data_IF_284775763390
#
_entry.id   IF_284775763390
#
_cell.length_a   1.000
_cell.length_b   1.000
_cell.length_c   1.000
_cell.angle_alpha   90.00
_cell.angle_beta   90.00
_cell.angle_gamma   90.00
#
_symmetry.space_group_name_H-M   'P 1'
#
loop_
_entity.id
_entity.type
_entity.pdbx_description
1 polymer ?
#
# COMPACT_ATOMS: atom_id res chain seq x y z
N UNK A 1 -83.89 -26.04 -37.46
CA UNK A 1 -83.04 -25.42 -36.89
C UNK A 1 -81.91 -26.44 -36.02
N UNK A 2 -80.96 -24.71 -36.12
CA UNK A 2 -79.25 -24.81 -35.67
C UNK A 2 -78.53 -25.51 -36.47
N UNK A 3 -77.98 -24.71 -37.37
CA UNK A 3 -76.80 -25.45 -38.32
C UNK A 3 -75.85 -25.70 -37.12
N UNK A 4 -74.39 -26.71 -37.22
CA UNK A 4 -73.19 -26.83 -36.78
C UNK A 4 -72.60 -25.11 -36.14
N UNK A 5 -71.53 -25.38 -34.99
CA UNK A 5 -70.79 -24.20 -34.58
C UNK A 5 -70.01 -23.85 -35.46
N UNK A 6 -69.74 -22.85 -36.39
CA UNK A 6 -68.29 -22.28 -36.42
C UNK A 6 -67.10 -22.02 -35.64
N UNK A 7 -66.20 -23.07 -35.39
CA UNK A 7 -65.22 -22.98 -35.00
C UNK A 7 -63.84 -22.05 -35.27
N UNK A 8 -64.02 -20.82 -35.09
CA UNK A 8 -63.06 -20.01 -35.32
C UNK A 8 -61.54 -20.23 -34.60
N UNK A 9 -60.97 -20.73 -35.43
CA UNK A 9 -59.97 -20.49 -34.72
C UNK A 9 -58.85 -19.30 -34.99
N UNK A 10 -58.31 -19.18 -33.67
CA UNK A 10 -57.61 -17.46 -33.43
C UNK A 10 -56.04 -18.22 -33.95
N UNK A 11 -55.87 -17.53 -34.67
CA UNK A 11 -54.95 -17.51 -35.41
C UNK A 11 -53.78 -17.04 -34.87
N UNK A 12 -52.97 -17.63 -33.68
CA UNK A 12 -51.66 -17.28 -32.69
C UNK A 12 -51.02 -16.53 -33.68
N UNK A 13 -51.08 -15.11 -34.07
CA UNK A 13 -49.51 -14.40 -34.73
C UNK A 13 -47.98 -14.62 -33.95
N UNK A 14 -47.66 -15.48 -35.28
CA UNK A 14 -46.19 -15.90 -34.44
C UNK A 14 -45.70 -14.30 -34.42
N UNK A 15 -45.37 -13.74 -33.20
CA UNK A 15 -44.57 -12.38 -32.80
C UNK A 15 -42.76 -12.68 -33.04
N UNK A 16 -42.60 -12.27 -34.20
CA UNK A 16 -41.51 -12.53 -34.21
C UNK A 16 -40.05 -12.25 -33.46
N UNK A 17 -39.05 -13.34 -33.12
CA UNK A 17 -38.57 -13.15 -31.91
C UNK A 17 -37.63 -12.17 -32.20
N UNK A 18 -37.52 -11.18 -31.91
CA UNK A 18 -36.16 -9.88 -32.25
C UNK A 18 -34.76 -10.46 -31.86
N UNK A 19 -34.24 -10.83 -32.63
CA UNK A 19 -32.66 -11.50 -32.21
C UNK A 19 -31.71 -10.25 -31.63
N UNK A 20 -31.39 -10.05 -30.23
CA UNK A 20 -30.90 -8.96 -29.73
C UNK A 20 -29.69 -9.76 -30.02
N UNK A 21 -29.05 -9.14 -31.12
CA UNK A 21 -27.63 -9.19 -31.01
C UNK A 21 -26.93 -8.42 -30.05
N UNK A 22 -25.78 -9.64 -29.65
CA UNK A 22 -25.20 -9.96 -28.64
C UNK A 22 -23.85 -8.88 -29.02
N UNK A 23 -24.01 -8.05 -27.83
CA UNK A 23 -22.97 -6.81 -27.16
C UNK A 23 -21.81 -6.97 -27.96
N UNK A 24 -21.33 -6.31 -28.57
CA UNK A 24 -19.91 -6.27 -29.61
C UNK A 24 -18.87 -6.18 -28.28
N UNK A 25 -18.36 -7.39 -27.74
CA UNK A 25 -17.23 -6.81 -26.84
C UNK A 25 -15.83 -5.81 -27.09
N UNK A 26 -16.02 -4.81 -26.62
CA UNK A 26 -14.83 -4.00 -27.20
C UNK A 26 -14.05 -3.81 -26.26
N UNK A 27 -12.70 -5.25 -26.82
CA UNK A 27 -11.64 -5.39 -25.51
C UNK A 27 -10.61 -4.56 -25.94
N UNK A 28 -10.12 -3.25 -24.70
CA UNK A 28 -9.23 -2.27 -25.01
C UNK A 28 -7.78 -3.00 -23.65
N UNK A 29 -7.04 -2.64 -24.56
CA UNK A 29 -5.48 -3.13 -24.58
C UNK A 29 -5.16 -1.99 -23.34
N UNK A 30 -5.43 -2.34 -21.98
CA UNK A 30 -4.27 -1.04 -21.17
C UNK A 30 -3.04 -1.78 -20.80
N UNK A 31 -1.68 -1.13 -20.75
CA UNK A 31 -0.58 -1.56 -19.77
C UNK A 31 -1.19 -0.87 -18.18
N UNK A 32 -0.91 -2.13 -17.99
CA UNK A 32 -0.99 -2.22 -15.96
C UNK A 32 0.50 -2.46 -15.51
N UNK A 33 0.42 -2.46 -14.14
CA UNK A 33 1.62 -2.24 -13.20
C UNK A 33 2.13 -3.78 -13.18
N UNK A 34 3.54 -4.59 -13.43
CA UNK A 34 3.82 -6.17 -13.58
C UNK A 34 4.16 -5.96 -12.39
N UNK A 35 4.40 -5.36 -11.16
CA UNK A 35 4.98 -5.15 -10.37
C UNK A 35 3.75 -5.05 -8.82
N UNK A 36 3.70 -6.43 -8.83
CA UNK A 36 2.18 -6.56 -7.24
C UNK A 36 3.40 -6.24 -6.13
N UNK A 37 2.67 -4.93 -5.12
CA UNK A 37 3.60 -4.85 -3.93
C UNK A 37 2.89 -5.86 -2.83
N UNK A 38 3.29 -6.74 -2.26
CA UNK A 38 2.67 -7.42 -1.36
C UNK A 38 3.45 -7.72 -0.19
N UNK A 39 2.57 -7.60 1.00
CA UNK A 39 3.47 -7.48 2.48
C UNK A 39 3.84 -8.87 2.64
N UNK A 40 5.28 -9.13 3.08
CA UNK A 40 6.15 -10.07 4.15
C UNK A 40 5.21 -10.17 5.29
N UNK A 41 3.85 -11.27 5.57
CA UNK A 41 3.65 -11.42 6.86
C UNK A 41 4.88 -11.80 7.87
N UNK A 42 4.66 -11.55 8.93
CA UNK A 42 5.36 -12.24 10.42
C UNK A 42 4.26 -12.96 10.63
N UNK A 43 4.35 -14.20 10.93
CA UNK A 43 3.27 -15.37 11.23
C UNK A 43 4.38 -16.16 12.39
N UNK A 44 3.88 -17.25 13.14
CA UNK A 44 4.34 -17.70 14.23
C UNK A 44 4.74 -17.29 15.53
N UNK A 45 6.08 -17.65 15.97
CA UNK A 45 6.72 -16.97 17.14
C UNK A 45 7.25 -15.85 17.61
N UNK A 46 7.68 -15.05 16.11
CA UNK A 46 7.99 -14.02 15.96
C UNK A 46 6.83 -12.94 15.91
N UNK A 47 5.65 -13.30 15.55
CA UNK A 47 4.92 -12.72 15.45
C UNK A 47 4.00 -12.66 17.11
N UNK A 48 4.12 -13.60 17.69
CA UNK A 48 3.56 -13.94 19.55
C UNK A 48 5.08 -12.82 20.40
N UNK A 49 5.79 -13.19 19.72
CA UNK A 49 6.54 -12.34 20.22
C UNK A 49 6.97 -10.44 20.54
N UNK A 50 6.41 -10.37 18.96
CA UNK A 50 6.33 -8.65 19.24
C UNK A 50 4.90 -8.35 19.18
N UNK A 51 3.63 -9.23 19.63
CA UNK A 51 2.70 -8.81 19.87
C UNK A 51 2.76 -8.80 21.91
N UNK A 52 3.33 -9.49 21.87
CA UNK A 52 3.63 -9.80 23.65
C UNK A 52 4.64 -8.31 23.79
N UNK A 53 5.75 -8.29 23.71
CA UNK A 53 6.49 -7.31 23.77
C UNK A 53 5.66 -5.53 23.98
N UNK A 54 4.89 -5.67 22.83
CA UNK A 54 4.28 -4.13 22.34
C UNK A 54 2.88 -4.68 23.76
N UNK A 55 2.46 -4.90 23.91
CA UNK A 55 1.64 -5.58 25.00
C UNK A 55 2.25 -5.16 26.30
N UNK A 56 2.80 -5.96 26.68
CA UNK A 56 3.79 -5.26 28.03
C UNK A 56 4.49 -4.29 28.25
N UNK A 57 4.82 -3.54 27.00
CA UNK A 57 5.27 -1.81 27.05
C UNK A 57 4.33 -1.10 26.94
N UNK A 58 3.42 -1.62 25.99
CA UNK A 58 1.75 -0.18 26.03
C UNK A 58 1.03 -0.54 27.51
N UNK A 59 1.01 -1.58 28.26
CA UNK A 59 0.30 -1.74 29.60
C UNK A 59 1.73 -0.98 31.12
N UNK A 60 3.06 -1.02 30.71
CA UNK A 60 3.86 -0.55 31.48
C UNK A 60 3.93 0.88 31.59
N UNK A 61 3.57 1.62 30.12
CA UNK A 61 3.98 3.04 29.55
C UNK A 61 2.45 3.79 30.13
N UNK A 62 1.17 2.54 30.28
CA UNK A 62 -0.14 3.22 30.47
C UNK A 62 -0.95 4.11 29.21
N UNK A 63 -0.16 3.99 28.31
CA UNK A 63 -0.78 4.73 27.54
C UNK A 63 -2.27 4.88 26.61
N UNK A 64 -3.04 5.39 26.80
CA UNK A 64 -4.45 5.18 26.72
C UNK A 64 -5.27 6.65 25.96
N UNK A 65 -6.02 6.20 25.12
CA UNK A 65 -7.13 7.09 24.97
C UNK A 65 -8.17 7.49 25.95
N UNK A 66 -8.63 8.14 26.14
CA UNK A 66 -9.87 8.55 27.15
C UNK A 66 -11.19 9.13 26.36
N UNK A 67 -11.72 8.28 25.44
CA UNK A 67 -12.96 9.39 24.97
C UNK A 67 -14.49 8.96 25.96
N UNK A 68 -14.82 9.94 26.19
CA UNK A 68 -16.11 9.99 27.04
C UNK A 68 -17.43 9.32 25.70
N UNK A 69 -17.72 8.13 26.28
CA UNK A 69 -18.83 7.74 25.53
C UNK A 69 -19.94 9.01 24.73
N UNK A 70 -20.03 8.79 23.29
CA UNK A 70 -20.90 10.28 23.16
C UNK A 70 -22.17 10.05 23.14
N UNK A 71 -22.54 10.73 23.91
CA UNK A 71 -23.74 10.97 24.59
C UNK A 71 -24.86 10.90 23.49
N UNK A 72 -25.52 9.80 23.16
CA UNK A 72 -26.66 9.90 21.68
C UNK A 72 -27.48 10.79 22.24
N UNK A 73 -27.32 11.49 21.43
CA UNK A 73 -28.67 13.18 21.07
C UNK A 73 -30.25 12.79 20.98
N UNK A 74 -30.77 12.14 21.90
CA UNK A 74 -32.30 12.12 22.13
C UNK A 74 -32.35 12.79 20.94
N UNK A 75 -32.95 12.22 19.67
CA UNK A 75 -33.85 13.49 19.02
C UNK A 75 -34.75 14.14 19.48
N UNK A 76 -34.82 15.68 19.73
CA UNK A 76 -35.76 16.45 20.60
C UNK A 76 -36.85 16.85 19.83
N UNK A 77 -38.07 16.43 20.16
CA UNK A 77 -39.33 16.11 20.18
C UNK A 77 -39.65 17.35 19.86
N UNK A 78 -40.67 17.62 18.51
CA UNK A 78 -41.33 19.17 18.59
C UNK A 78 -42.27 19.44 19.23
N UNK A 79 -41.91 19.84 20.43
CA UNK A 79 -43.10 20.25 21.12
C UNK A 79 -42.76 21.75 20.51
N UNK A 80 -44.20 22.06 20.23
CA UNK A 80 -44.46 23.70 19.54
C UNK A 80 -44.35 24.44 20.90
N UNK A 81 -43.99 25.94 21.45
CA UNK A 81 -44.46 26.71 22.31
C UNK A 81 -44.69 27.72 21.66
N UNK A 82 -45.52 28.47 21.64
CA UNK A 82 -46.24 30.23 21.59
C UNK A 82 -44.75 30.86 22.04
N UNK A 83 -44.75 31.80 20.89
CA UNK A 83 -44.14 33.21 20.84
C UNK A 83 -44.80 34.07 22.27
N UNK A 84 -44.06 34.37 23.23
CA UNK A 84 -44.45 35.77 23.97
C UNK A 84 -43.30 36.36 24.53
N UNK A 85 -42.83 37.52 24.73
CA UNK A 85 -42.16 38.15 25.77
C UNK A 85 -41.09 38.05 26.40
N UNK A 86 -39.69 38.93 25.61
CA UNK A 86 -39.23 40.03 26.19
C UNK A 86 -38.49 40.06 27.44
N UNK A 87 -38.02 41.31 27.70
CA UNK A 87 -37.21 41.78 29.19
C UNK A 87 -36.09 41.07 29.84
N UNK A 88 -34.86 41.17 29.29
CA UNK A 88 -33.58 41.89 30.00
C UNK A 88 -33.07 41.31 31.62
N UNK A 89 -31.90 41.99 31.81
CA UNK A 89 -30.96 41.78 33.32
C UNK A 89 -30.42 40.54 33.06
N UNK A 90 -28.86 40.67 33.88
CA UNK A 90 -28.31 39.68 34.43
C UNK A 90 -28.44 38.82 34.63
N UNK A 91 -27.59 38.05 35.63
CA UNK A 91 -26.67 37.62 35.63
C UNK A 91 -24.99 36.44 35.78
N UNK A 92 -23.99 36.95 36.57
CA UNK A 92 -22.90 36.02 35.91
C UNK A 92 -22.29 34.57 37.45
N UNK A 93 -23.09 34.20 36.98
CA UNK A 93 -22.74 32.72 38.26
C UNK A 93 -20.45 32.92 37.97
N UNK A 94 -20.34 32.95 39.03
CA UNK A 94 -18.90 32.55 39.74
C UNK A 94 -19.21 31.35 40.63
N UNK A 95 -18.69 30.38 40.25
CA UNK A 95 -18.72 29.36 41.07
C UNK A 95 -17.60 28.63 41.51
N UNK A 96 -16.98 28.83 42.18
CA UNK A 96 -15.57 28.22 42.05
C UNK A 96 -15.85 26.54 43.46
N UNK A 97 -15.04 25.77 42.67
CA UNK A 97 -14.60 24.07 43.67
C UNK A 97 -15.67 23.88 44.51
N UNK A 98 -16.12 22.45 43.72
CA UNK A 98 -16.41 21.10 44.72
C UNK A 98 -16.20 20.10 43.83
N UNK A 99 -15.42 18.93 45.12
CA UNK A 99 -14.62 18.27 44.11
C UNK A 99 -15.36 16.97 43.29
N UNK A 100 -14.66 17.21 41.65
CA UNK A 100 -14.94 16.07 40.67
C UNK A 100 -13.66 16.26 39.60
N UNK A 101 -12.75 15.24 39.37
CA UNK A 101 -11.63 14.88 38.68
C UNK A 101 -12.20 14.93 37.58
N UNK A 102 -12.48 16.33 36.80
CA UNK A 102 -12.85 16.09 35.39
C UNK A 102 -12.01 16.00 34.41
N UNK A 103 -11.99 14.43 34.22
CA UNK A 103 -10.80 13.66 33.57
C UNK A 103 -10.66 14.60 32.33
N UNK A 104 -9.32 14.76 31.91
CA UNK A 104 -9.19 15.69 30.41
C UNK A 104 -9.57 14.46 29.58
N UNK A 105 -9.81 15.11 28.71
CA UNK A 105 -10.40 14.19 27.24
C UNK A 105 -9.38 14.29 26.07
N UNK A 106 -8.57 12.95 25.88
CA UNK A 106 -7.19 13.24 25.49
C UNK A 106 -6.86 11.75 25.43
N UNK A 107 -5.45 11.67 25.68
CA UNK A 107 -4.50 11.05 25.82
C UNK A 107 -3.89 10.80 27.07
N UNK A 108 -3.56 9.77 28.15
CA UNK A 108 -2.89 9.39 28.68
C UNK A 108 -2.21 10.64 29.71
N UNK A 109 -0.90 10.50 28.28
CA UNK A 109 0.32 11.22 28.37
C UNK A 109 0.65 11.59 26.77
N UNK A 110 0.90 13.12 26.89
CA UNK A 110 0.95 13.64 25.62
C UNK A 110 2.27 13.67 24.98
N UNK A 111 3.51 13.42 26.13
CA UNK A 111 4.80 13.18 25.65
C UNK A 111 4.76 11.80 24.94
N UNK A 112 4.55 10.39 25.43
CA UNK A 112 4.25 9.62 25.06
C UNK A 112 3.84 8.99 23.53
N UNK A 113 2.49 9.66 23.64
CA UNK A 113 2.17 9.58 22.16
C UNK A 113 2.40 10.50 21.38
N UNK A 114 3.83 11.27 21.47
CA UNK A 114 4.27 12.32 20.34
C UNK A 114 5.27 10.71 19.90
N UNK A 115 5.47 10.08 20.86
CA UNK A 115 6.96 9.38 20.55
C UNK A 115 6.00 8.26 18.85
N UNK A 116 4.71 7.72 19.32
CA UNK A 116 3.79 7.07 18.56
C UNK A 116 3.07 8.13 17.21
N UNK A 117 3.51 7.01 16.18
CA UNK A 117 2.86 7.27 14.73
C UNK A 117 1.26 6.44 14.54
N UNK A 118 -0.18 6.45 14.67
CA UNK A 118 -1.06 5.87 15.10
C UNK A 118 -1.88 5.92 13.63
N UNK A 119 -2.56 4.62 13.06
CA UNK A 119 -3.28 4.71 11.91
C UNK A 119 -2.15 5.79 10.34
N UNK A 120 -2.65 4.90 9.41
CA UNK A 120 -1.88 5.28 8.21
C UNK A 120 -1.52 6.41 7.63
N UNK A 121 -2.80 7.70 7.97
CA UNK A 121 -2.58 8.85 7.95
C UNK A 121 -1.36 9.96 8.63
N UNK A 122 -0.91 9.00 9.81
CA UNK A 122 -0.14 9.40 10.91
C UNK A 122 1.41 8.78 10.45
N UNK A 123 1.27 7.70 10.03
CA UNK A 123 2.73 6.80 9.50
C UNK A 123 2.60 7.43 8.12
N UNK A 124 2.52 7.68 7.54
CA UNK A 124 3.01 8.54 6.10
C UNK A 124 3.43 9.58 6.47
N UNK A 125 2.79 10.54 7.23
CA UNK A 125 3.52 11.57 7.14
C UNK A 125 5.03 11.55 8.20
N UNK A 126 4.91 10.36 9.12
CA UNK A 126 6.17 10.12 9.63
C UNK A 126 7.35 9.48 8.43
N UNK A 127 6.77 8.48 7.48
CA UNK A 127 8.11 8.20 6.60
C UNK A 127 8.53 9.47 6.02
N UNK A 128 7.52 9.94 5.45
CA UNK A 128 7.69 10.47 4.22
C UNK A 128 8.79 11.73 4.86
N UNK A 129 8.74 12.31 6.12
CA UNK A 129 10.11 13.10 7.11
C UNK A 129 10.95 12.74 7.49
N UNK A 130 11.28 11.17 6.68
CA UNK A 130 12.05 10.31 7.57
C UNK A 130 12.06 9.95 9.19
N UNK A 131 10.88 10.57 10.16
CA UNK A 131 10.53 10.07 11.40
C UNK A 131 11.09 8.55 12.07
N UNK A 132 10.51 8.44 11.46
CA UNK A 132 10.10 6.70 12.05
C UNK A 132 11.79 5.46 11.87
N UNK A 133 11.44 4.46 13.28
CA UNK A 133 12.59 3.75 13.34
C UNK A 133 11.70 2.49 12.72
N UNK A 134 10.69 2.34 13.34
CA UNK A 134 9.75 1.11 12.89
C UNK A 134 8.87 1.20 12.45
N UNK A 135 7.96 0.49 11.54
CA UNK A 135 6.15 0.08 11.35
C UNK A 135 5.83 -0.91 11.25
N UNK A 136 4.76 -1.42 11.59
CA UNK A 136 3.67 -2.94 11.96
C UNK A 136 2.58 -2.34 11.59
N UNK A 137 2.03 -2.93 10.14
CA UNK A 137 0.67 -3.14 9.61
C UNK A 137 0.19 -4.30 9.69
N UNK A 138 -0.95 -4.14 10.17
CA UNK A 138 -2.24 -4.74 10.86
C UNK A 138 -2.77 -5.79 9.14
N UNK A 139 -2.73 -6.76 9.66
CA UNK A 139 -3.33 -7.64 8.47
C UNK A 139 -5.02 -7.62 8.25
N UNK A 140 -5.58 -7.05 9.16
CA UNK A 140 -7.17 -6.57 8.93
C UNK A 140 -7.64 -5.28 8.45
N UNK A 141 -6.46 -5.01 7.65
CA UNK A 141 -6.75 -3.67 6.99
C UNK A 141 -7.36 -3.69 5.37
N UNK A 142 -8.63 -3.37 5.43
CA UNK A 142 -9.90 -3.86 4.05
C UNK A 142 -9.69 -2.13 3.74
N UNK A 143 -9.98 -1.89 2.18
CA UNK A 143 -8.80 -2.67 1.19
C UNK A 143 -7.81 -2.48 1.33
N UNK A 144 -6.91 -3.39 1.05
CA UNK A 144 -5.45 -3.67 1.11
C UNK A 144 -4.65 -2.46 0.70
N UNK A 145 -4.91 -2.55 -0.55
CA UNK A 145 -4.38 -0.91 -1.19
C UNK A 145 -4.21 0.56 -0.13
N UNK A 146 -4.95 0.28 0.93
CA UNK A 146 -4.89 1.50 1.94
C UNK A 146 -3.34 1.71 2.48
N UNK A 147 -2.76 0.41 2.75
CA UNK A 147 -1.28 0.13 3.24
C UNK A 147 -0.36 -0.14 2.32
N UNK A 148 -0.66 -0.71 1.39
CA UNK A 148 0.73 -1.00 -0.01
C UNK A 148 1.30 0.19 -0.16
N UNK A 149 1.11 1.57 -0.39
CA UNK A 149 1.78 2.38 -0.62
C UNK A 149 2.99 2.50 0.65
N UNK A 150 2.82 2.10 2.03
CA UNK A 150 3.37 1.91 2.89
C UNK A 150 4.72 1.22 2.90
N UNK A 151 4.93 0.14 1.56
CA UNK A 151 6.03 -0.32 1.30
C UNK A 151 6.75 0.14 0.55
N UNK A 152 6.50 1.30 -0.35
CA UNK A 152 7.30 1.79 -1.50
C UNK A 152 7.98 3.06 -0.94
N UNK A 153 6.92 3.45 0.74
CA UNK A 153 7.53 4.63 1.07
C UNK A 153 8.83 3.70 2.44
N UNK A 154 8.30 2.95 2.70
CA UNK A 154 9.40 2.26 3.84
C UNK A 154 11.05 1.72 3.31
N UNK A 155 10.80 1.25 2.05
CA UNK A 155 11.69 1.26 1.19
C UNK A 155 12.52 2.14 0.99
N UNK A 156 11.91 3.34 0.48
CA UNK A 156 12.52 4.62 0.39
C UNK A 156 13.09 5.09 1.57
N UNK A 157 13.32 4.73 2.62
CA UNK A 157 13.23 5.41 3.72
C UNK A 157 14.83 4.20 4.73
N UNK A 158 14.39 2.63 3.84
CA UNK A 158 15.32 1.78 4.71
C UNK A 158 14.47 1.47 6.00
N UNK A 159 13.49 1.70 6.33
CA UNK A 159 12.53 1.46 7.14
C UNK A 159 12.39 0.40 7.29
N UNK A 160 12.54 -0.66 8.74
CA UNK A 160 12.21 -2.09 8.94
C UNK A 160 10.50 -1.59 9.08
N UNK A 161 9.46 -2.56 8.13
CA UNK A 161 8.46 -2.69 8.70
C UNK A 161 7.64 -4.16 7.51
N UNK A 162 6.93 -4.63 8.69
CA UNK A 162 6.20 -5.68 8.32
C UNK A 162 4.89 -6.01 9.04
N UNK A 163 4.26 -6.97 8.15
CA UNK A 163 2.43 -6.87 8.35
C UNK A 163 2.44 -8.16 9.72
N UNK A 164 2.04 -7.58 10.80
CA UNK A 164 1.57 -8.76 11.94
C UNK A 164 0.12 -8.92 11.76
N UNK A 165 -0.51 -9.93 11.91
CA UNK A 165 -1.60 -10.16 11.86
C UNK A 165 -2.37 -10.03 13.26
N UNK A 166 -3.52 -9.76 13.99
CA UNK A 166 -4.17 -9.87 15.18
C UNK A 166 -3.53 -8.56 15.33
N UNK A 167 -2.48 -7.59 14.98
CA UNK A 167 -1.79 -6.30 15.82
C UNK A 167 -3.15 -5.00 16.29
N UNK A 168 -3.76 -5.35 15.85
CA UNK A 168 -5.42 -4.84 15.93
C UNK A 168 -6.44 -5.21 16.84
N UNK A 169 -6.19 -6.84 17.32
CA UNK A 169 -7.09 -7.14 18.22
C UNK A 169 -6.39 -6.82 19.61
N UNK A 170 -5.22 -7.28 19.61
CA UNK A 170 -4.28 -7.06 20.79
C UNK A 170 -4.23 -5.35 21.37
N UNK A 171 -3.41 -5.06 20.63
CA UNK A 171 -2.98 -3.32 20.61
C UNK A 171 -4.38 -2.00 21.06
N UNK A 172 -5.37 -2.32 19.90
CA UNK A 172 -6.33 -1.10 19.97
C UNK A 172 -7.07 -1.10 21.70
N UNK A 173 -7.86 -2.13 21.99
CA UNK A 173 -8.22 -1.98 23.70
C UNK A 173 -7.39 -1.43 24.60
N UNK A 174 -5.94 -2.14 24.43
CA UNK A 174 -4.96 -1.55 25.11
C UNK A 174 -4.72 0.10 24.78
N UNK A 175 -4.93 0.87 23.97
CA UNK A 175 -4.46 2.02 23.49
C UNK A 175 -6.27 2.84 23.97
N UNK A 176 -7.22 2.15 24.15
CA UNK A 176 -8.46 2.84 23.92
C UNK A 176 -8.96 3.27 22.31
N UNK A 177 -8.91 2.42 21.47
CA UNK A 177 -8.96 2.81 20.12
C UNK A 177 -10.29 1.52 19.55
N UNK A 178 -10.64 2.06 18.63
CA UNK A 178 -11.22 1.06 18.02
C UNK A 178 -10.64 -0.02 17.00
N UNK A 179 -9.71 0.90 16.51
CA UNK A 179 -8.71 -0.37 15.49
C UNK A 179 -7.29 0.76 15.31
N UNK A 180 -6.23 -0.03 15.39
CA UNK A 180 -4.95 0.06 14.69
C UNK A 180 -4.73 -0.53 13.25
N UNK A 181 -4.75 -0.12 12.31
CA UNK A 181 -4.34 -0.57 11.12
C UNK A 181 -2.69 -0.55 10.44
N UNK A 182 -2.06 0.49 11.45
CA UNK A 182 -0.70 0.56 11.19
C UNK A 182 -0.46 1.46 12.18
N UNK A 183 0.65 1.07 13.34
CA UNK A 183 2.20 1.64 13.84
C UNK A 183 3.08 1.90 13.54
N UNK A 184 3.62 3.28 13.91
CA UNK A 184 5.02 3.65 13.45
C UNK A 184 5.51 4.02 14.86
N UNK A 185 6.71 3.64 15.24
CA UNK A 185 7.44 3.90 16.48
C UNK A 185 8.57 5.41 15.75
N UNK A 186 8.75 6.26 16.56
CA UNK A 186 9.55 7.58 16.11
C UNK A 186 11.09 7.26 16.43
N UNK A 187 12.12 8.25 15.89
CA UNK A 187 13.44 8.12 16.00
C UNK A 187 13.49 9.07 17.78
N UNK A 188 12.71 9.28 18.28
CA UNK A 188 12.35 9.69 19.40
C UNK A 188 11.55 9.16 19.95
N UNK A 189 11.55 7.63 20.61
CA UNK A 189 10.84 7.01 21.16
C UNK A 189 11.58 6.16 21.89
N UNK A 190 12.12 6.81 22.85
CA UNK A 190 13.15 6.29 24.63
C UNK A 190 12.48 5.35 25.23
N UNK A 191 10.92 5.28 25.93
CA UNK A 191 10.09 4.32 26.18
C UNK A 191 10.38 2.73 25.69
N UNK A 192 9.93 2.91 24.00
CA UNK A 192 9.97 1.73 23.43
C UNK A 192 10.69 1.35 22.47
N UNK A 193 12.68 2.55 22.64
CA UNK A 193 14.08 2.21 22.11
C UNK A 193 14.31 0.45 21.99
N UNK A 194 14.30 0.29 23.46
CA UNK A 194 14.78 -1.41 23.74
C UNK A 194 13.79 -2.69 22.72
N UNK A 195 12.50 -2.25 23.26
CA UNK A 195 11.29 -3.09 22.73
C UNK A 195 11.50 -3.05 20.95
N UNK A 196 12.04 -1.91 20.34
CA UNK A 196 12.25 -2.03 18.70
C UNK A 196 13.45 -2.48 18.46
N UNK A 197 14.61 -2.68 19.09
CA UNK A 197 15.86 -3.08 19.21
C UNK A 197 15.83 -5.17 19.04
N UNK A 198 14.96 -5.50 19.76
CA UNK A 198 14.26 -6.64 20.46
C UNK A 198 13.36 -7.10 18.99
N UNK A 199 12.77 -6.40 18.33
CA UNK A 199 11.97 -6.80 17.59
C UNK A 199 12.49 -6.41 15.79
N UNK A 200 13.31 -5.40 15.75
CA UNK A 200 14.00 -5.10 14.38
C UNK A 200 14.62 -6.51 13.64
N UNK A 201 15.36 -7.09 14.38
CA UNK A 201 15.52 -8.27 14.01
C UNK A 201 15.39 -9.21 13.27
N UNK A 202 13.77 -9.51 13.70
CA UNK A 202 12.62 -10.32 13.76
C UNK A 202 11.53 -9.61 12.29
N UNK A 203 12.09 -8.89 11.72
CA UNK A 203 11.20 -8.50 10.84
C UNK A 203 11.80 -8.88 9.33
N UNK A 204 11.14 -9.24 8.11
CA UNK A 204 11.83 -9.49 7.16
C UNK A 204 11.94 -8.44 6.32
N UNK A 205 13.09 -8.12 5.74
CA UNK A 205 13.35 -6.75 4.77
C UNK A 205 12.27 -7.32 3.76
N UNK A 206 12.21 -5.49 3.60
CA UNK A 206 10.83 -5.09 2.20
C UNK A 206 11.88 -5.20 0.81
N UNK A 207 11.23 -5.81 -0.06
CA UNK A 207 12.32 -5.89 -1.37
C UNK A 207 11.13 -5.07 -2.15
N UNK A 208 12.02 -4.05 -2.85
CA UNK A 208 11.11 -3.26 -3.96
C UNK A 208 11.81 -2.92 -5.19
N UNK A 209 11.52 -3.91 -6.38
CA UNK A 209 12.39 -4.35 -7.18
C UNK A 209 13.70 -2.68 -7.54
N UNK A 210 13.22 -1.66 -7.65
CA UNK A 210 13.95 -0.40 -8.32
C UNK A 210 14.63 -0.07 -6.99
N UNK A 211 14.24 -0.34 -5.59
CA UNK A 211 14.69 -0.19 -4.57
C UNK A 211 16.06 -1.21 -4.23
N UNK A 212 16.35 -1.67 -5.36
CA UNK A 212 18.18 -2.15 -5.47
C UNK A 212 18.91 -1.67 -4.56
N UNK A 213 18.86 -1.46 -2.72
CA UNK A 213 20.01 -1.46 -1.64
C UNK A 213 20.99 -1.85 -2.27
N UNK A 214 21.81 -1.37 -2.57
CA UNK A 214 23.73 -1.74 -2.37
C UNK A 214 23.79 -2.57 -1.52
N UNK A 215 23.63 -4.03 -0.79
CA UNK A 215 24.22 -4.08 0.03
C UNK A 215 25.72 -4.50 -0.10
N UNK A 216 26.30 -3.61 0.79
CA UNK A 216 27.32 -3.95 0.86
C UNK A 216 28.52 -5.07 1.79
N UNK A 217 27.72 -5.99 2.00
CA UNK A 217 28.41 -7.13 2.24
C UNK A 217 27.93 -8.74 1.45
N UNK A 218 29.34 -8.66 1.22
CA UNK A 218 29.86 -10.28 0.69
C UNK A 218 29.44 -11.44 1.49
N UNK A 219 28.75 -11.77 0.77
CA UNK A 219 27.81 -13.03 1.19
C UNK A 219 28.23 -13.83 0.19
N UNK A 220 29.38 -14.56 -0.10
CA UNK A 220 29.30 -15.33 -1.50
C UNK A 220 28.23 -16.98 -1.36
N UNK A 221 26.89 -16.41 -2.16
CA UNK A 221 26.00 -17.48 -2.44
C UNK A 221 26.70 -18.51 -3.60
N UNK A 222 27.60 -19.06 -3.15
CA UNK A 222 28.17 -20.56 -4.17
C UNK A 222 26.98 -20.98 -4.41
N UNK A 223 26.64 -21.42 -6.07
CA UNK A 223 25.86 -21.96 -6.67
C UNK A 223 26.66 -23.23 -6.15
N UNK A 224 25.94 -24.09 -5.44
CA UNK A 224 26.36 -25.97 -5.30
C UNK A 224 26.03 -27.02 -6.41
N UNK A 225 26.31 -26.49 -7.68
CA UNK A 225 25.76 -27.14 -8.79
C UNK A 225 27.12 -27.91 -9.25
N UNK A 226 27.07 -29.43 -8.81
CA UNK A 226 28.42 -30.25 -8.63
C UNK A 226 28.29 -30.41 -10.16
N UNK A 227 29.99 -30.15 -10.75
CA UNK A 227 30.34 -30.52 -11.92
C UNK A 227 31.63 -30.82 -12.03
N UNK A 228 32.63 -31.66 -11.92
CA UNK A 228 34.50 -32.11 -12.31
C UNK A 228 35.12 -31.68 -13.27
N UNK A 229 35.65 -30.90 -13.57
CA UNK A 229 37.38 -31.22 -13.84
C UNK A 229 38.16 -30.26 -14.14
N UNK A 230 39.27 -30.26 -13.93
CA UNK A 230 40.87 -29.84 -13.95
C UNK A 230 40.92 -28.59 -13.76
N UNK A 231 41.83 -28.14 -12.87
CA UNK A 231 43.23 -27.27 -12.90
C UNK A 231 43.65 -26.25 -14.07
N UNK A 232 44.15 -25.07 -13.87
CA UNK A 232 44.38 -23.95 -14.27
C UNK A 232 45.48 -23.64 -15.30
N UNK A 233 45.37 -22.18 -15.93
CA UNK A 233 46.77 -21.60 -15.75
C UNK A 233 47.12 -20.13 -16.93
N UNK A 234 47.43 -18.86 -16.06
CA UNK A 234 48.34 -17.98 -16.77
C UNK A 234 47.54 -17.23 -17.96
N UNK A 235 47.48 -15.74 -17.62
CA UNK A 235 47.92 -14.47 -18.55
C UNK A 235 47.67 -13.99 -19.57
N UNK A 236 46.53 -12.89 -19.53
CA UNK A 236 46.98 -11.91 -20.37
C UNK A 236 46.93 -11.24 -21.40
N UNK A 237 46.68 -10.32 -21.83
CA UNK A 237 46.98 -9.18 -23.22
C UNK A 237 46.91 -10.43 -24.90
N UNK A 238 45.66 -9.91 -25.75
CA UNK A 238 46.18 -8.88 -26.87
C UNK A 238 44.91 -7.88 -26.99
N UNK A 239 45.42 -6.99 -27.65
CA UNK A 239 44.72 -5.59 -27.86
C UNK A 239 44.44 -5.32 -29.53
N UNK A 240 43.41 -4.97 -29.92
CA UNK A 240 43.49 -4.11 -31.57
C UNK A 240 42.67 -5.39 -32.55
N UNK A 241 42.06 -5.32 -32.98
CA UNK A 241 40.67 -3.63 -33.62
C UNK A 241 39.54 -4.75 -34.01
N UNK A 242 38.64 -4.17 -35.18
CA UNK A 242 38.69 -2.96 -35.64
C UNK A 242 37.27 -2.12 -35.83
N UNK A 243 37.49 -1.47 -37.19
CA UNK A 243 36.43 -0.60 -37.60
C UNK A 243 34.80 -1.07 -37.80
N UNK A 244 33.86 -0.37 -38.04
CA UNK A 244 33.25 1.34 -38.05
C UNK A 244 32.31 1.40 -38.66
N UNK A 245 31.73 2.21 -38.12
CA UNK A 245 30.56 3.41 -38.76
C UNK A 245 29.77 4.10 -37.64
N UNK A 246 30.53 5.43 -38.05
CA UNK A 246 30.28 6.86 -37.72
C UNK A 246 29.11 7.59 -38.04
N UNK A 247 28.02 7.77 -37.31
CA UNK A 247 27.44 8.82 -37.83
C UNK A 247 26.98 9.83 -36.83
N UNK A 248 27.61 11.00 -36.36
CA UNK A 248 26.72 12.33 -35.64
C UNK A 248 26.90 12.18 -34.46
N UNK A 249 27.69 13.39 -33.85
CA UNK A 249 27.75 13.96 -32.34
C UNK A 249 26.21 14.83 -31.89
N UNK A 250 25.59 14.65 -30.68
CA UNK A 250 25.14 15.48 -30.17
C UNK A 250 25.85 15.65 -28.63
N UNK A 251 26.63 16.84 -28.36
CA UNK A 251 27.06 17.11 -27.24
C UNK A 251 26.42 16.58 -26.14
N UNK A 252 26.87 16.72 -24.77
CA UNK A 252 26.85 16.34 -23.70
C UNK A 252 25.56 18.02 -22.97
N UNK A 253 24.81 16.82 -22.15
CA UNK A 253 24.64 17.39 -20.92
C UNK A 253 24.31 16.47 -19.93
N UNK A 254 24.65 16.17 -18.66
CA UNK A 254 24.15 15.40 -17.95
C UNK A 254 24.30 14.01 -17.64
N UNK A 255 25.93 13.42 -18.28
CA UNK A 255 26.25 12.23 -18.06
C UNK A 255 26.14 11.92 -16.52
N UNK A 256 24.80 11.52 -16.00
CA UNK A 256 24.54 10.99 -14.74
C UNK A 256 25.24 9.36 -14.81
N UNK A 257 25.89 8.86 -13.51
CA UNK A 257 26.45 7.74 -13.56
C UNK A 257 25.23 6.41 -13.42
N UNK A 258 25.16 6.16 -14.86
CA UNK A 258 24.24 5.25 -15.18
C UNK A 258 24.92 3.82 -14.47
N UNK A 259 26.40 3.94 -14.46
CA UNK A 259 26.95 2.35 -13.91
C UNK A 259 26.03 1.36 -13.01
N UNK A 260 25.46 1.79 -12.21
CA UNK A 260 24.39 1.53 -11.40
C UNK A 260 23.40 1.09 -11.25
N UNK A 261 22.72 1.02 -12.40
CA UNK A 261 21.28 1.23 -13.43
C UNK A 261 21.10 -0.16 -14.36
N UNK A 262 20.81 -1.19 -13.15
CA UNK A 262 20.81 -2.75 -13.88
C UNK A 262 19.02 -2.70 -14.60
N UNK A 263 19.24 -2.99 -15.83
CA UNK A 263 18.18 -2.88 -16.80
C UNK A 263 16.94 -4.56 -16.52
N UNK A 264 15.84 -4.68 -16.00
CA UNK A 264 15.67 -6.02 -15.90
C UNK A 264 15.03 -6.22 -17.11
N UNK A 265 15.09 -7.24 -17.63
CA UNK A 265 14.48 -7.74 -19.23
C UNK A 265 13.00 -7.93 -18.99
N UNK A 266 11.84 -6.98 -19.61
CA UNK A 266 10.53 -7.14 -19.82
C UNK A 266 10.32 -8.40 -20.66
N UNK A 267 9.60 -9.18 -20.18
CA UNK A 267 8.95 -10.39 -20.85
C UNK A 267 7.72 -9.78 -21.21
N UNK A 268 7.84 -9.05 -22.33
CA UNK A 268 6.69 -8.64 -23.53
C UNK A 268 5.69 -9.99 -23.54
N UNK A 269 4.42 -10.44 -23.01
CA UNK A 269 3.40 -11.45 -23.12
C UNK A 269 2.82 -11.58 -24.44
N UNK A 270 2.13 -10.05 -25.47
CA UNK A 270 1.87 -10.24 -26.41
C UNK A 270 2.40 -8.87 -27.10
N UNK A 271 2.79 -9.06 -28.30
CA UNK A 271 2.85 -7.28 -29.09
C UNK A 271 1.61 -7.57 -30.58
N UNK A 272 1.14 -6.60 -29.64
CA UNK A 272 -0.44 -5.98 -30.82
C UNK A 272 0.03 -4.78 -31.87
N UNK A 273 0.10 -5.67 -32.78
CA UNK A 273 0.17 -3.81 -33.71
C UNK A 273 -0.56 -2.68 -33.93
N UNK A 274 -0.41 -1.63 -33.40
CA UNK A 274 -0.91 -0.31 -33.28
C UNK A 274 -1.78 -0.10 -34.73
N UNK A 275 -3.37 -0.20 -34.34
CA UNK A 275 -3.99 -0.24 -35.38
C UNK A 275 -4.01 0.46 -36.14
N UNK A 276 -3.68 2.07 -35.66
CA UNK A 276 -3.51 3.13 -36.56
C UNK A 276 -2.31 3.11 -37.64
N UNK A 277 -1.53 2.54 -37.38
CA UNK A 277 0.21 2.56 -38.20
C UNK A 277 -0.57 2.00 -39.56
N UNK A 278 -0.88 2.45 -40.79
CA UNK A 278 -0.85 2.36 -41.74
C UNK A 278 0.59 1.49 -42.32
N UNK A 279 0.87 0.39 -42.82
CA UNK A 279 1.83 -0.07 -43.55
C UNK A 279 2.05 0.31 -45.20
N UNK A 280 3.19 0.82 -45.06
CA UNK A 280 3.53 1.34 -46.42
C UNK A 280 3.53 0.35 -47.42
N UNK A 281 3.22 -0.55 -48.35
CA UNK A 281 3.17 -1.14 -48.93
C UNK A 281 4.76 -1.56 -49.82
N UNK A 282 4.99 -2.82 -49.48
CA UNK A 282 6.61 -3.23 -50.28
C UNK A 282 7.04 -2.76 -50.93
N UNK A 283 8.35 -1.83 -51.57
CA UNK A 283 8.71 -1.40 -52.60
C UNK A 283 9.00 -2.70 -53.59
N UNK A 284 8.21 -2.88 -54.78
CA UNK A 284 8.59 -4.00 -55.61
C UNK A 284 9.96 -3.93 -56.16
N UNK A 285 10.51 -4.97 -56.01
CA UNK A 285 12.00 -5.17 -56.22
C UNK A 285 11.51 -4.71 -58.13
N UNK A 286 12.35 -3.86 -58.51
CA UNK A 286 12.67 -3.69 -60.32
C UNK A 286 13.54 -5.18 -60.71
N UNK A 287 12.33 -5.52 -61.24
CA UNK A 287 13.53 -6.77 -61.99
C UNK A 287 14.45 -5.94 -62.80
N UNK A 288 15.62 -6.53 -62.86
CA UNK A 288 16.60 -6.11 -64.39
C UNK A 288 16.14 -6.77 -65.25
N UNK A 289 16.34 -6.02 -66.26
CA UNK A 289 16.02 -6.39 -67.11
C UNK A 289 17.68 -7.16 -67.73
N UNK A 290 17.35 -8.65 -68.68
CA UNK A 290 19.10 -8.52 -69.26
C UNK A 290 18.91 -8.45 -70.55
#
# INVERSE_FOLDING_TARGET
GKTPGNLRMSVIQQGTATLRKAKKVTVKTCLDNPFVFQWKTIDGEDMHFILQTLEERIKHTGLKKIETPRKKKRPCAKKQMVRKCDASTNELPKEEETGSHRQKLGWTDISIRRQLAIGVNEVTKALEKNELLLLLVCKSAKPAMITTHLIQLSASRATPAGQVPRLSETLAPLLGLTSVLALGFKKQSDQFTEAIEAIVPKIPALEVPWFQFRSGESVAHVHTDTSENQEPEQLAEVLSDELASQKRKRTESNQLDLSHVILQPLKIKKLVPNPNKIKKPPRKKKKAFS
#
